data_IF_270750786751
#
_entry.id   IF_270750786751
#
_cell.length_a   1.000
_cell.length_b   1.000
_cell.length_c   1.000
_cell.angle_alpha   90.00
_cell.angle_beta   90.00
_cell.angle_gamma   90.00
#
_symmetry.space_group_name_H-M   'P 1'
#
loop_
_entity.id
_entity.type
_entity.pdbx_description
1 polymer ?
#
# COMPACT_ATOMS: atom_id res chain seq x y z
N UNK A 1 -30.03 2.19 -18.95
CA UNK A 1 -29.65 1.38 -17.86
C UNK A 1 -28.01 2.14 -17.28
N UNK A 2 -27.53 1.83 -16.11
CA UNK A 2 -26.87 2.77 -15.55
C UNK A 2 -26.02 1.17 -15.16
N UNK A 3 -24.91 0.93 -15.60
CA UNK A 3 -23.88 0.60 -14.74
C UNK A 3 -22.43 1.00 -13.61
N UNK A 4 -22.67 0.97 -12.74
CA UNK A 4 -22.06 1.90 -11.50
C UNK A 4 -20.98 0.37 -10.42
N UNK A 5 -19.75 0.67 -11.67
CA UNK A 5 -19.05 -0.73 -11.38
C UNK A 5 -18.20 0.19 -9.66
N UNK A 6 -18.19 -0.68 -9.10
CA UNK A 6 -17.42 -0.74 -7.24
C UNK A 6 -16.33 -0.87 -6.92
N UNK A 7 -15.34 -1.44 -8.27
CA UNK A 7 -13.89 -2.15 -8.33
C UNK A 7 -13.00 -1.12 -7.35
N UNK A 8 -12.01 -1.65 -6.76
CA UNK A 8 -11.17 -0.47 -6.61
C UNK A 8 -9.73 -0.31 -7.72
N UNK A 9 -10.57 0.37 -9.16
CA UNK A 9 -9.57 0.45 -9.94
C UNK A 9 -9.32 1.96 -10.58
N UNK A 10 -8.71 2.17 -11.06
CA UNK A 10 -8.84 3.94 -12.02
C UNK A 10 -9.64 3.69 -13.26
N UNK A 11 -10.63 4.71 -13.65
CA UNK A 11 -11.25 4.95 -14.50
C UNK A 11 -12.06 3.08 -14.56
N UNK A 12 -12.59 2.76 -13.94
CA UNK A 12 -13.51 1.70 -13.32
C UNK A 12 -14.81 1.55 -14.63
N UNK A 13 -15.42 2.19 -14.92
CA UNK A 13 -16.32 2.68 -15.81
C UNK A 13 -16.03 2.12 -17.41
N UNK A 14 -15.46 2.84 -17.27
CA UNK A 14 -14.57 3.19 -18.84
C UNK A 14 -14.24 1.67 -19.24
N UNK A 15 -12.92 1.05 -17.75
CA UNK A 15 -12.31 -0.51 -18.36
C UNK A 15 -13.61 -1.29 -18.24
N UNK A 16 -14.92 -1.28 -17.85
CA UNK A 16 -15.75 -2.38 -18.25
C UNK A 16 -16.66 -2.13 -19.37
N UNK A 17 -16.43 -0.78 -19.86
CA UNK A 17 -17.26 -0.31 -20.83
C UNK A 17 -16.23 -1.13 -22.17
N UNK A 18 -15.20 -0.30 -21.88
CA UNK A 18 -13.98 -1.17 -22.91
C UNK A 18 -14.31 -3.19 -23.46
N UNK A 19 -14.39 -3.08 -22.00
CA UNK A 19 -14.29 -5.24 -21.75
C UNK A 19 -15.40 -5.46 -22.53
N UNK A 20 -16.52 -5.12 -22.04
CA UNK A 20 -18.10 -5.35 -23.44
C UNK A 20 -18.37 -5.00 -24.50
N UNK A 21 -17.64 -4.17 -25.00
CA UNK A 21 -17.40 -4.16 -26.17
C UNK A 21 -16.16 -4.58 -26.78
N UNK A 22 -15.00 -4.98 -26.62
CA UNK A 22 -13.73 -5.41 -27.03
C UNK A 22 -13.54 -6.37 -26.45
N UNK A 23 -13.83 -7.60 -25.93
CA UNK A 23 -13.79 -8.63 -25.52
C UNK A 23 -14.67 -9.85 -26.28
N UNK A 24 -14.17 -10.59 -26.61
CA UNK A 24 -14.63 -12.04 -26.61
C UNK A 24 -15.53 -12.83 -25.41
N UNK A 25 -17.14 -13.23 -25.53
CA UNK A 25 -17.73 -13.71 -24.26
C UNK A 25 -19.16 -14.47 -24.81
N UNK A 26 -19.08 -15.76 -24.27
CA UNK A 26 -20.07 -16.61 -24.37
C UNK A 26 -21.78 -15.38 -24.42
N UNK A 27 -21.98 -15.61 -25.53
CA UNK A 27 -23.42 -14.72 -25.54
C UNK A 27 -23.44 -13.05 -26.53
N UNK A 28 -22.70 -13.05 -26.60
CA UNK A 28 -21.90 -11.17 -27.26
C UNK A 28 -23.17 -11.64 -29.02
N UNK A 29 -23.98 -10.24 -28.96
CA UNK A 29 -24.51 -10.54 -30.32
C UNK A 29 -23.69 -10.48 -31.48
N UNK A 30 -24.26 -11.53 -32.97
CA UNK A 30 -23.48 -11.67 -33.97
C UNK A 30 -23.50 -9.93 -34.29
N UNK A 31 -24.83 -9.34 -34.24
CA UNK A 31 -24.74 -8.11 -34.88
C UNK A 31 -24.21 -7.20 -33.94
N UNK A 32 -22.66 -7.09 -33.77
CA UNK A 32 -22.00 -6.21 -33.05
C UNK A 32 -22.46 -5.06 -33.34
N UNK A 33 -22.17 -4.51 -34.35
CA UNK A 33 -22.71 -2.72 -35.18
C UNK A 33 -23.95 -2.05 -34.20
N UNK A 34 -24.93 -2.71 -34.37
CA UNK A 34 -26.61 -2.73 -33.58
C UNK A 34 -26.11 -2.60 -31.90
N UNK A 35 -25.62 -3.98 -31.73
CA UNK A 35 -25.11 -3.98 -30.13
C UNK A 35 -24.30 -2.69 -29.46
N UNK A 36 -23.11 -1.79 -30.28
CA UNK A 36 -22.29 -1.02 -29.82
C UNK A 36 -23.39 -0.14 -30.34
N UNK A 37 -23.85 0.03 -31.48
CA UNK A 37 -24.97 1.62 -31.04
C UNK A 37 -26.02 1.28 -29.95
N UNK A 38 -27.02 0.22 -29.35
CA UNK A 38 -27.31 0.22 -28.36
C UNK A 38 -26.53 0.77 -27.17
N UNK A 39 -25.63 0.24 -26.96
CA UNK A 39 -24.32 0.29 -25.54
C UNK A 39 -24.68 1.49 -25.83
N UNK A 40 -23.50 2.21 -26.33
CA UNK A 40 -23.52 3.63 -26.45
C UNK A 40 -24.67 4.61 -26.31
N UNK A 41 -25.65 4.01 -26.34
CA UNK A 41 -26.77 5.08 -26.65
C UNK A 41 -27.70 5.32 -25.67
N UNK A 42 -27.83 3.54 -24.73
CA UNK A 42 -28.98 3.18 -23.72
C UNK A 42 -27.85 2.95 -22.11
N UNK A 43 -26.82 2.82 -22.28
CA UNK A 43 -25.97 2.20 -21.16
C UNK A 43 -24.72 3.35 -20.64
N UNK A 44 -25.05 3.64 -19.66
CA UNK A 44 -24.30 4.76 -18.84
C UNK A 44 -23.36 4.08 -17.88
N UNK A 45 -21.89 4.02 -18.31
CA UNK A 45 -20.98 3.25 -17.04
C UNK A 45 -20.11 4.98 -16.87
N UNK A 46 -20.31 4.55 -15.37
CA UNK A 46 -20.02 5.43 -14.27
C UNK A 46 -18.29 5.17 -13.70
N UNK A 47 -17.78 5.86 -13.73
CA UNK A 47 -16.54 5.67 -13.27
C UNK A 47 -17.04 6.00 -11.38
N UNK A 48 -16.30 5.44 -10.42
CA UNK A 48 -16.19 5.38 -9.19
C UNK A 48 -15.09 5.25 -8.21
N UNK A 49 -15.34 6.14 -7.31
CA UNK A 49 -14.41 6.12 -6.06
C UNK A 49 -15.15 5.08 -5.04
N UNK A 50 -14.52 4.03 -4.64
CA UNK A 50 -15.01 3.64 -3.25
C UNK A 50 -14.21 3.68 -2.60
N UNK A 51 -14.41 3.65 -0.91
CA UNK A 51 -13.61 3.71 0.04
C UNK A 51 -14.28 3.15 1.15
N UNK A 52 -13.78 2.11 1.77
CA UNK A 52 -14.62 1.61 3.02
C UNK A 52 -13.82 0.13 3.26
N UNK A 53 -12.87 -0.04 4.35
CA UNK A 53 -12.34 -1.00 5.50
C UNK A 53 -13.02 -1.94 5.60
N UNK A 54 -12.76 -3.17 4.67
CA UNK A 54 -13.94 -4.59 4.67
C UNK A 54 -12.63 -5.67 4.94
N UNK A 55 -12.86 -6.36 5.78
CA UNK A 55 -12.63 -7.62 5.90
C UNK A 55 -13.51 -8.64 6.30
N UNK A 56 -13.28 -10.15 6.45
CA UNK A 56 -13.90 -10.51 6.92
C UNK A 56 -14.20 -11.38 8.00
N UNK A 57 -15.39 -11.94 8.65
CA UNK A 57 -15.92 -12.29 10.04
C UNK A 57 -14.87 -13.63 10.46
N UNK A 58 -14.30 -13.89 11.46
CA UNK A 58 -13.79 -15.22 11.91
C UNK A 58 -14.65 -15.84 11.56
N UNK A 59 -13.63 -17.19 10.71
CA UNK A 59 -14.73 -18.28 10.45
C UNK A 59 -14.87 -18.57 9.12
N UNK A 60 -15.46 -17.46 8.34
CA UNK A 60 -15.99 -16.91 7.21
C UNK A 60 -15.58 -15.93 6.49
N UNK A 61 -14.78 -16.63 5.23
CA UNK A 61 -14.05 -15.25 3.96
C UNK A 61 -15.50 -15.10 3.21
N UNK A 62 -16.26 -15.74 3.67
CA UNK A 62 -17.31 -14.75 2.27
C UNK A 62 -18.71 -14.02 3.46
N UNK A 63 -18.53 -13.92 4.55
CA UNK A 63 -19.44 -13.17 4.92
C UNK A 63 -18.27 -11.70 5.32
N UNK A 64 -18.50 -10.78 4.77
CA UNK A 64 -17.73 -9.16 5.38
C UNK A 64 -17.77 -8.70 6.41
N UNK A 65 -17.12 -8.57 6.93
CA UNK A 65 -16.97 -7.63 8.12
C UNK A 65 -16.90 -5.73 7.49
N UNK A 66 -17.20 -4.98 8.12
CA UNK A 66 -17.20 -3.14 7.79
C UNK A 66 -17.13 -2.49 8.29
N UNK A 67 -16.39 -1.73 8.67
CA UNK A 67 -16.30 -0.29 9.27
C UNK A 67 -17.78 0.62 9.04
N UNK A 68 -17.83 0.91 10.20
CA UNK A 68 -19.38 2.02 9.74
C UNK A 68 -18.87 3.53 8.40
N UNK A 69 -19.94 3.52 8.03
CA UNK A 69 -19.97 4.09 6.60
C UNK A 69 -19.10 5.27 6.68
N UNK A 70 -17.56 5.47 6.32
CA UNK A 70 -16.81 6.92 6.16
C UNK A 70 -17.95 7.98 5.34
N UNK A 71 -17.60 9.30 5.48
CA UNK A 71 -17.80 10.38 4.94
C UNK A 71 -17.34 9.86 3.45
N UNK A 72 -16.82 9.41 2.78
CA UNK A 72 -16.89 9.47 1.42
C UNK A 72 -16.93 7.94 0.81
N UNK A 73 -17.88 7.10 1.27
CA UNK A 73 -17.78 5.91 1.07
C UNK A 73 -18.18 5.23 -0.59
N UNK A 74 -18.84 6.02 -1.01
CA UNK A 74 -18.94 5.94 -2.57
C UNK A 74 -19.24 7.13 -3.38
N UNK A 75 -17.75 7.36 -4.47
CA UNK A 75 -18.37 8.84 -5.52
C UNK A 75 -18.27 8.37 -6.46
N UNK A 76 -19.38 8.63 -6.73
CA UNK A 76 -20.24 8.46 -8.77
C UNK A 76 -20.06 9.17 -9.53
N UNK A 77 -19.49 9.54 -10.73
CA UNK A 77 -19.34 10.49 -11.69
C UNK A 77 -20.61 10.15 -12.43
N UNK A 78 -21.33 11.57 -12.73
CA UNK A 78 -22.57 11.05 -13.64
C UNK A 78 -22.61 12.76 -14.24
N UNK A 79 -21.41 12.45 -14.79
CA UNK A 79 -22.01 14.27 -16.57
C UNK A 79 -22.89 14.01 -17.14
N UNK A 80 -23.87 13.16 -17.04
CA UNK A 80 -24.63 12.89 -18.18
C UNK A 80 -26.22 13.38 -17.00
N UNK A 81 -25.99 13.62 -16.12
CA UNK A 81 -27.37 13.59 -14.72
C UNK A 81 -28.47 12.65 -15.17
N UNK A 82 -28.04 11.58 -15.42
CA UNK A 82 -29.01 10.44 -15.60
C UNK A 82 -29.36 9.65 -14.17
N UNK A 83 -28.59 9.61 -13.24
CA UNK A 83 -28.95 9.16 -11.71
C UNK A 83 -29.81 10.49 -11.14
N UNK A 84 -30.39 10.07 -10.35
CA UNK A 84 -31.46 10.87 -9.44
C UNK A 84 -30.36 11.24 -8.42
N UNK A 85 -29.74 12.13 -7.89
CA UNK A 85 -28.68 13.02 -7.24
C UNK A 85 -28.96 12.94 -6.07
N UNK A 86 -30.54 13.26 -5.68
CA UNK A 86 -31.38 13.21 -4.77
C UNK A 86 -31.22 12.58 -3.74
N UNK A 87 -31.69 11.01 -4.40
CA UNK A 87 -31.39 9.92 -3.74
C UNK A 87 -30.44 9.03 -3.46
N UNK A 88 -29.33 9.49 -4.37
CA UNK A 88 -28.20 9.16 -4.21
C UNK A 88 -27.71 9.89 -3.04
N UNK A 89 -27.89 11.14 -2.86
CA UNK A 89 -27.17 12.19 -1.91
C UNK A 89 -27.76 11.86 -0.27
N UNK A 90 -28.80 11.35 -0.23
CA UNK A 90 -29.34 10.91 1.17
C UNK A 90 -29.17 9.88 1.45
N UNK A 91 -27.99 8.82 0.59
CA UNK A 91 -27.82 7.95 1.56
C UNK A 91 -26.24 8.03 2.14
N UNK A 92 -25.83 8.00 3.34
CA UNK A 92 -24.78 8.63 3.56
C UNK A 92 -23.43 7.81 3.20
N UNK A 93 -22.23 8.71 2.82
CA UNK A 93 -21.30 8.60 2.39
C UNK A 93 -21.05 8.38 1.02
N UNK A 94 -22.23 8.97 0.57
CA UNK A 94 -22.39 8.55 -1.03
C UNK A 94 -22.25 10.30 -1.74
N UNK A 95 -21.65 10.05 -2.61
CA UNK A 95 -21.48 11.43 -3.24
C UNK A 95 -21.75 11.63 -4.93
N UNK A 96 -22.42 12.27 -5.82
CA UNK A 96 -22.80 12.33 -6.98
C UNK A 96 -21.92 13.58 -7.70
N UNK A 97 -20.88 13.52 -8.60
CA UNK A 97 -19.82 14.05 -9.13
C UNK A 97 -20.67 14.39 -10.32
N UNK A 98 -21.06 15.97 -10.68
CA UNK A 98 -21.96 16.05 -12.36
C UNK A 98 -20.84 17.18 -12.91
N UNK A 99 -19.84 17.55 -12.13
CA UNK A 99 -18.68 18.40 -12.82
C UNK A 99 -17.18 17.16 -12.83
N UNK A 100 -16.92 17.20 -14.20
CA UNK A 100 -15.36 16.62 -14.73
C UNK A 100 -14.54 16.96 -14.25
N UNK A 101 -13.47 16.12 -13.41
CA UNK A 101 -12.39 16.34 -12.69
C UNK A 101 -12.71 16.41 -11.09
N UNK A 102 -13.80 16.42 -10.96
CA UNK A 102 -14.64 15.84 -9.43
C UNK A 102 -14.05 14.69 -8.54
N UNK A 103 -13.97 13.93 -9.74
CA UNK A 103 -14.02 12.12 -8.91
C UNK A 103 -12.07 12.06 -9.11
N UNK A 104 -11.83 12.90 -9.96
CA UNK A 104 -10.16 12.51 -9.82
C UNK A 104 -9.66 13.34 -8.88
N UNK A 105 -9.96 14.65 -7.92
CA UNK A 105 -9.61 15.23 -6.96
C UNK A 105 -10.12 14.06 -5.66
N UNK A 106 -11.52 13.36 -5.45
CA UNK A 106 -11.57 12.48 -4.41
C UNK A 106 -10.78 10.83 -4.64
N UNK A 107 -10.35 11.09 -6.25
CA UNK A 107 -9.01 9.67 -6.14
C UNK A 107 -7.98 10.05 -5.54
N UNK A 108 -7.59 11.24 -6.14
CA UNK A 108 -5.85 11.65 -5.46
C UNK A 108 -6.02 12.03 -3.98
N UNK A 109 -7.13 12.25 -2.67
CA UNK A 109 -7.22 12.73 -2.27
C UNK A 109 -7.02 11.46 -1.27
N UNK A 110 -8.37 10.49 -1.90
CA UNK A 110 -8.05 8.81 -1.21
C UNK A 110 -6.66 8.61 -1.39
N UNK A 111 -5.97 8.71 -2.55
CA UNK A 111 -4.83 7.65 -3.23
C UNK A 111 -3.60 8.54 -2.27
N UNK A 112 -3.58 9.92 -2.03
CA UNK A 112 -2.10 10.20 -1.30
C UNK A 112 -2.26 9.93 -0.09
N UNK A 113 -4.04 10.29 0.98
CA UNK A 113 -4.04 9.94 2.06
C UNK A 113 -4.57 8.58 2.98
N UNK A 114 -5.56 8.12 2.20
CA UNK A 114 -5.95 7.12 2.92
C UNK A 114 -4.98 5.69 2.48
N UNK A 115 -4.87 5.44 1.28
CA UNK A 115 -3.90 4.78 0.71
C UNK A 115 -2.35 4.75 0.79
N UNK A 116 -2.03 5.77 1.08
CA UNK A 116 -0.54 6.38 1.00
C UNK A 116 -0.21 5.79 2.82
N UNK A 117 -0.79 6.92 3.85
CA UNK A 117 -0.72 6.73 5.03
C UNK A 117 -0.58 5.27 5.26
N UNK A 118 -1.97 4.22 4.61
CA UNK A 118 -1.89 2.93 5.18
C UNK A 118 -0.66 2.03 4.66
N UNK A 119 -0.06 2.24 3.65
CA UNK A 119 1.02 1.90 2.89
C UNK A 119 2.02 2.07 3.72
N UNK A 120 2.61 3.58 4.33
CA UNK A 120 3.46 3.69 5.25
C UNK A 120 3.40 2.94 6.60
N UNK A 121 2.49 2.62 7.13
CA UNK A 121 2.07 1.90 8.14
C UNK A 121 2.13 0.62 8.02
N UNK A 122 1.77 -0.49 7.22
CA UNK A 122 1.26 -1.76 7.22
C UNK A 122 2.75 -2.43 7.12
N UNK A 123 3.73 -2.07 6.40
CA UNK A 123 5.17 -2.69 6.46
C UNK A 123 5.81 -2.48 7.53
N UNK A 124 5.58 -1.64 8.04
CA UNK A 124 6.15 -0.90 9.81
C UNK A 124 5.56 -2.27 10.95
N UNK A 125 3.97 -2.06 10.99
CA UNK A 125 3.32 -3.34 11.82
C UNK A 125 3.64 -4.78 11.56
N UNK A 126 3.89 -4.94 9.83
CA UNK A 126 4.28 -6.19 9.86
C UNK A 126 5.51 -6.70 10.56
N UNK A 127 6.31 -5.57 9.97
CA UNK A 127 7.74 -5.86 10.97
C UNK A 127 8.09 -6.01 12.06
N UNK A 128 7.17 -5.05 12.59
CA UNK A 128 6.89 -5.46 14.17
C UNK A 128 6.49 -6.27 15.12
N UNK A 129 5.99 -7.23 13.73
CA UNK A 129 5.07 -8.30 14.36
C UNK A 129 3.55 -8.34 14.38
N UNK A 130 3.20 -7.06 14.32
CA UNK A 130 1.43 -6.80 14.76
C UNK A 130 0.97 -7.34 13.72
N UNK A 131 -0.42 -8.26 13.58
CA UNK A 131 -1.07 -8.93 13.27
C UNK A 131 -2.24 -8.01 12.19
N UNK A 132 -2.34 -7.07 12.95
CA UNK A 132 -3.81 -6.33 12.27
C UNK A 132 -3.24 -4.68 12.48
N UNK A 133 -3.90 -4.24 11.35
CA UNK A 133 -3.67 -2.80 11.29
C UNK A 133 -4.37 -1.25 12.82
N UNK A 134 -5.19 -2.69 12.98
CA UNK A 134 -5.72 -1.41 14.99
C UNK A 134 -4.63 -1.98 15.70
N UNK A 135 -3.94 -2.82 15.65
CA UNK A 135 -2.45 -3.11 16.46
C UNK A 135 -2.04 -1.95 16.49
N UNK A 136 -2.00 -0.64 15.86
CA UNK A 136 -0.90 0.48 16.13
C UNK A 136 -1.11 1.74 16.93
N UNK A 137 -2.24 1.27 17.58
CA UNK A 137 -2.80 1.51 18.79
C UNK A 137 -1.82 1.63 19.95
N UNK A 138 -0.65 0.29 19.92
CA UNK A 138 0.02 0.09 20.55
C UNK A 138 1.30 0.66 20.35
N UNK A 139 1.37 1.50 19.35
CA UNK A 139 2.72 2.02 18.56
C UNK A 139 2.89 3.38 18.55
N UNK A 140 2.77 4.05 19.35
CA UNK A 140 2.66 5.82 19.65
C UNK A 140 3.56 6.35 18.37
N UNK A 141 4.87 5.79 18.86
CA UNK A 141 6.10 6.23 17.61
C UNK A 141 5.45 5.77 16.66
N UNK A 142 4.63 4.80 16.08
CA UNK A 142 4.02 4.79 14.17
C UNK A 142 3.22 5.50 13.78
N UNK A 143 2.24 6.39 15.13
CA UNK A 143 1.18 7.11 14.59
C UNK A 143 2.22 8.77 14.55
N UNK A 144 2.95 8.94 15.77
CA UNK A 144 3.94 10.49 15.49
C UNK A 144 4.45 10.10 14.24
N UNK A 145 5.08 9.18 13.37
CA UNK A 145 6.06 8.88 12.15
C UNK A 145 4.87 9.28 11.30
N UNK A 146 3.34 9.10 11.37
CA UNK A 146 2.35 8.86 10.19
C UNK A 146 2.04 10.40 9.95
N UNK A 147 1.99 11.03 11.32
CA UNK A 147 1.19 12.65 11.36
C UNK A 147 2.96 13.47 10.80
N UNK A 148 3.89 13.32 11.32
CA UNK A 148 5.11 13.86 10.51
C UNK A 148 5.24 13.70 9.07
N UNK A 149 5.32 12.48 8.51
CA UNK A 149 5.11 11.88 6.95
C UNK A 149 3.91 12.87 6.38
N UNK A 150 2.86 13.01 7.22
CA UNK A 150 1.92 13.79 6.37
C UNK A 150 2.13 14.74 6.32
N UNK A 151 2.65 15.69 7.26
CA UNK A 151 2.86 16.83 7.40
C UNK A 151 3.70 17.66 6.90
N UNK A 152 4.98 16.25 6.47
CA UNK A 152 6.26 17.08 5.80
C UNK A 152 6.08 16.74 4.23
N UNK A 153 5.44 15.39 4.06
CA UNK A 153 5.40 15.61 2.08
C UNK A 153 3.97 14.93 1.75
N UNK A 154 3.16 14.68 2.29
CA UNK A 154 1.74 14.34 1.56
C UNK A 154 1.37 15.40 1.74
N UNK A 155 1.22 16.07 2.70
CA UNK A 155 -0.10 17.69 2.56
C UNK A 155 0.42 18.61 1.60
N UNK A 156 2.04 18.71 1.63
CA UNK A 156 2.62 19.83 0.84
C UNK A 156 2.59 19.44 -0.73
N UNK A 157 2.31 17.74 -0.80
CA UNK A 157 2.75 16.97 -2.57
C UNK A 157 0.60 17.51 -2.54
N UNK A 158 -0.24 17.62 -1.77
CA UNK A 158 -1.26 17.78 -2.12
C UNK A 158 -1.89 19.01 -2.53
N UNK A 159 -0.93 19.87 -1.43
CA UNK A 159 -1.57 21.04 -1.90
C UNK A 159 -0.63 21.63 -3.43
N UNK A 160 0.16 21.22 -3.77
CA UNK A 160 0.96 21.83 -5.27
C UNK A 160 -0.10 21.05 -6.44
N UNK A 161 -1.00 20.25 -5.77
CA UNK A 161 -2.05 19.91 -6.68
C UNK A 161 -3.79 19.89 -6.65
N UNK A 162 -4.02 20.72 -5.85
CA UNK A 162 -4.82 21.77 -5.78
C UNK A 162 -5.80 21.49 -5.02
N UNK A 163 -5.54 20.39 -4.07
CA UNK A 163 -6.02 20.15 -2.63
C UNK A 163 -5.77 21.26 -1.49
N UNK A 164 -6.83 21.81 -0.88
CA UNK A 164 -6.08 22.66 0.06
C UNK A 164 -5.59 21.69 1.57
N UNK A 165 -4.79 22.64 2.21
CA UNK A 165 -4.68 22.12 3.65
C UNK A 165 -6.01 21.59 4.19
N UNK A 166 -6.78 22.34 3.99
CA UNK A 166 -8.08 21.82 5.24
C UNK A 166 -8.81 20.68 4.55
N UNK A 167 -8.72 20.72 3.72
CA UNK A 167 -9.52 19.14 2.84
C UNK A 167 -8.62 17.93 3.54
N UNK A 168 -7.24 18.31 3.19
CA UNK A 168 -5.65 17.36 3.50
C UNK A 168 -6.14 16.96 4.84
N UNK A 169 -6.23 17.64 5.77
CA UNK A 169 -6.30 17.59 7.30
C UNK A 169 -7.67 16.88 7.51
N UNK A 170 -8.34 17.42 6.85
CA UNK A 170 -9.68 16.48 7.43
C UNK A 170 -9.68 15.37 7.35
N UNK A 171 -9.77 15.10 6.00
CA UNK A 171 -9.65 13.27 5.32
C UNK A 171 -8.51 12.72 6.08
N UNK A 172 -7.21 13.15 6.38
CA UNK A 172 -6.50 12.46 7.34
C UNK A 172 -6.79 12.30 8.74
N UNK A 173 -7.52 12.90 9.35
CA UNK A 173 -8.24 13.10 10.72
C UNK A 173 -8.98 11.86 10.76
N UNK A 174 -10.01 11.56 9.67
CA UNK A 174 -10.75 11.00 9.75
C UNK A 174 -10.51 9.70 8.70
N UNK A 175 -9.24 9.36 8.39
CA UNK A 175 -8.48 8.18 8.03
C UNK A 175 -7.52 7.26 9.52
N UNK A 176 -7.11 8.29 10.02
CA UNK A 176 -6.32 8.31 11.49
C UNK A 176 -7.71 7.25 12.37
N UNK A 177 -8.47 8.21 12.65
CA UNK A 177 -9.66 7.83 12.99
C UNK A 177 -10.38 6.20 12.68
N UNK A 178 -10.48 5.98 11.39
CA UNK A 178 -11.07 4.76 11.16
C UNK A 178 -9.77 3.80 11.45
N UNK A 179 -8.53 3.94 10.93
CA UNK A 179 -7.21 2.76 11.03
C UNK A 179 -7.21 2.40 12.52
N UNK A 180 -7.49 3.34 13.34
CA UNK A 180 -7.27 3.44 14.87
C UNK A 180 -8.83 2.47 15.60
N UNK A 181 -9.52 2.61 14.99
CA UNK A 181 -10.79 1.82 15.45
C UNK A 181 -10.67 0.11 15.98
N UNK A 182 -10.67 -0.33 16.90
CA UNK A 182 -10.35 -1.55 17.59
C UNK A 182 -10.90 -3.01 17.11
N UNK A 183 -12.01 -2.63 16.03
CA UNK A 183 -12.77 -3.67 15.55
C UNK A 183 -12.44 -3.97 13.83
N UNK A 184 -11.79 -2.95 12.97
CA UNK A 184 -11.77 -2.61 11.81
C UNK A 184 -10.49 -3.00 11.28
N UNK A 185 -9.27 -3.66 12.14
CA UNK A 185 -8.41 -3.64 11.41
C UNK A 185 -7.71 -4.55 10.39
N UNK A 186 -7.21 -4.34 9.80
CA UNK A 186 -6.83 -5.34 7.76
C UNK A 186 -6.10 -6.27 8.72
N UNK A 187 -5.34 -7.29 7.88
CA UNK A 187 -4.11 -7.93 8.41
C UNK A 187 -3.19 -7.61 7.72
N UNK A 188 -1.91 -7.27 8.15
CA UNK A 188 -1.19 -6.57 8.05
C UNK A 188 -0.57 -6.82 6.37
N UNK A 189 -0.12 -8.54 6.38
CA UNK A 189 0.17 -9.07 5.56
C UNK A 189 -0.39 -9.19 3.83
N UNK A 190 -1.71 -9.35 4.72
CA UNK A 190 -2.82 -9.08 3.23
C UNK A 190 -2.67 -7.89 2.70
N UNK A 191 -3.26 -7.07 3.24
CA UNK A 191 -2.53 -5.55 2.77
C UNK A 191 -1.38 -4.80 2.82
N UNK A 192 -0.09 -5.60 2.68
CA UNK A 192 0.89 -5.63 2.18
C UNK A 192 1.66 -6.14 1.10
N UNK A 193 0.68 -7.15 0.15
CA UNK A 193 1.43 -7.65 -0.94
C UNK A 193 1.25 -6.53 -2.04
N UNK A 194 2.08 -6.56 -3.12
CA UNK A 194 2.39 -5.57 -4.51
C UNK A 194 2.50 -4.25 -3.58
N UNK A 195 3.67 -4.76 -3.07
CA UNK A 195 4.72 -3.20 -2.18
C UNK A 195 4.78 -2.60 -2.97
N UNK A 196 5.70 -2.60 -4.14
CA UNK A 196 6.42 -1.23 -4.85
C UNK A 196 4.93 -0.98 -5.87
N UNK A 197 4.04 -1.76 -6.78
CA UNK A 197 3.09 -0.97 -7.27
C UNK A 197 2.13 -0.07 -6.11
N UNK A 198 2.21 -0.35 -4.63
CA UNK A 198 1.41 0.78 -3.76
C UNK A 198 2.24 1.63 -3.38
N UNK A 199 3.73 1.39 -3.59
CA UNK A 199 4.94 2.69 -3.15
C UNK A 199 4.16 3.44 -4.07
N UNK A 200 4.74 2.99 -5.31
CA UNK A 200 4.65 4.06 -6.34
C UNK A 200 3.31 4.78 -6.73
N UNK A 201 1.81 4.74 -6.89
CA UNK A 201 1.27 5.12 -7.23
C UNK A 201 0.65 6.24 -5.83
N UNK A 202 0.53 5.73 -4.67
CA UNK A 202 0.35 6.53 -3.53
C UNK A 202 1.19 7.36 -2.93
N UNK A 203 3.09 6.53 -2.24
CA UNK A 203 3.70 7.53 -1.64
C UNK A 203 4.59 8.15 -2.74
N UNK A 204 5.26 7.62 -3.41
CA UNK A 204 5.74 7.70 -4.80
C UNK A 204 5.73 8.79 -5.63
N UNK A 205 4.29 8.83 -5.80
CA UNK A 205 3.48 9.88 -6.60
C UNK A 205 3.45 11.29 -5.64
N UNK A 206 3.44 11.42 -4.81
CA UNK A 206 3.56 12.49 -3.58
C UNK A 206 5.15 13.53 -3.98
N UNK A 207 6.38 12.41 -4.01
CA UNK A 207 7.73 13.06 -4.37
C UNK A 207 7.81 13.37 -6.23
N UNK A 208 7.08 12.57 -6.65
CA UNK A 208 6.79 13.17 -8.36
C UNK A 208 6.31 14.70 -8.12
N UNK A 209 5.22 15.23 -7.51
CA UNK A 209 4.91 15.85 -7.85
C UNK A 209 5.19 17.42 -6.96
N UNK A 210 6.06 16.90 -6.28
CA UNK A 210 6.81 17.90 -5.09
C UNK A 210 7.76 18.23 -6.04
N UNK A 211 8.89 17.18 -6.75
CA UNK A 211 10.11 17.55 -7.41
C UNK A 211 9.82 18.21 -9.36
N UNK A 212 8.30 17.93 -9.61
CA UNK A 212 8.43 18.43 -10.51
C UNK A 212 7.38 19.71 -10.40
N UNK A 213 6.99 20.30 -9.15
CA UNK A 213 7.31 21.44 -8.87
C UNK A 213 8.16 22.66 -8.22
N UNK A 214 9.12 22.10 -7.83
CA UNK A 214 10.72 22.48 -7.40
C UNK A 214 11.33 21.25 -7.67
N UNK A 215 12.52 21.49 -8.34
CA UNK A 215 13.76 20.41 -8.45
C UNK A 215 14.57 20.72 -7.40
N UNK A 216 14.50 21.37 -6.68
CA UNK A 216 15.21 21.49 -5.60
C UNK A 216 14.97 20.58 -4.29
N UNK A 217 13.49 20.25 -4.32
CA UNK A 217 12.94 19.84 -3.41
C UNK A 217 13.56 18.48 -2.77
N UNK A 218 13.73 17.75 -1.27
CA UNK A 218 14.40 16.98 -1.00
C UNK A 218 13.07 16.09 -0.46
N UNK A 219 12.76 14.50 -0.47
CA UNK A 219 11.81 13.95 0.21
C UNK A 219 12.42 14.38 2.10
N UNK A 220 11.23 13.94 2.93
CA UNK A 220 11.92 14.07 4.46
C UNK A 220 12.23 12.90 4.76
N UNK A 221 13.29 12.98 5.30
CA UNK A 221 13.31 11.80 6.57
C UNK A 221 12.00 10.41 6.68
N UNK A 222 11.31 11.04 6.97
CA UNK A 222 9.63 9.97 7.47
C UNK A 222 9.40 9.48 5.62
N UNK A 223 8.97 10.28 4.73
CA UNK A 223 9.39 9.68 3.15
C UNK A 223 10.72 8.51 3.34
N UNK A 224 11.75 8.62 3.25
CA UNK A 224 12.84 8.20 3.41
C UNK A 224 12.87 6.86 3.85
N UNK A 225 12.42 7.26 5.27
CA UNK A 225 12.50 6.03 6.07
C UNK A 225 11.15 4.53 5.84
N UNK A 226 9.94 5.68 5.40
CA UNK A 226 8.89 5.05 4.85
C UNK A 226 9.31 3.90 3.72
N UNK A 227 10.07 4.28 2.95
CA UNK A 227 10.55 3.75 1.58
C UNK A 227 11.63 2.78 1.74
N UNK A 228 12.25 2.80 2.86
CA UNK A 228 13.50 1.80 3.48
C UNK A 228 12.60 0.75 4.29
N UNK A 229 11.58 1.06 5.00
CA UNK A 229 10.83 0.29 5.44
C UNK A 229 10.37 -0.85 4.37
N UNK A 230 10.00 -0.29 3.86
CA UNK A 230 9.42 -0.89 2.02
C UNK A 230 10.45 -2.32 1.75
N UNK A 231 11.15 -1.38 1.43
CA UNK A 231 12.40 -2.23 1.00
C UNK A 231 12.70 -3.69 1.87
N UNK A 232 13.07 -2.81 3.38
CA UNK A 232 13.21 -3.88 4.17
C UNK A 232 12.43 -5.13 4.21
N UNK A 233 11.16 -5.14 4.25
CA UNK A 233 9.83 -5.71 3.94
C UNK A 233 10.35 -6.94 2.39
N UNK A 234 10.61 -5.94 1.54
CA UNK A 234 10.71 -6.99 0.26
C UNK A 234 12.19 -7.62 0.27
N UNK A 235 13.01 -7.21 1.01
CA UNK A 235 14.48 -8.06 0.84
C UNK A 235 14.10 -9.56 1.53
N UNK A 236 14.05 -10.48 0.48
CA UNK A 236 14.46 -11.88 0.86
C UNK A 236 15.34 -12.64 1.58
N UNK A 237 14.94 -13.50 2.22
CA UNK A 237 16.75 -14.10 3.34
C UNK A 237 16.57 -15.25 2.75
N UNK A 238 16.59 -15.91 1.70
CA UNK A 238 16.39 -16.99 0.96
C UNK A 238 16.86 -16.68 -0.51
N UNK A 239 17.41 -17.34 -1.05
CA UNK A 239 18.01 -17.03 -3.06
C UNK A 239 16.68 -18.05 -3.56
N UNK A 240 15.92 -18.98 -3.18
CA UNK A 240 14.54 -20.13 -3.38
C UNK A 240 13.36 -18.64 -3.43
N UNK A 241 12.73 -18.63 -4.72
CA UNK A 241 11.19 -18.46 -4.67
C UNK A 241 10.19 -19.65 -5.10
N UNK A 242 9.06 -19.50 -4.69
CA UNK A 242 8.01 -20.96 -4.78
C UNK A 242 7.13 -20.08 -6.19
N UNK A 243 6.90 -21.42 -7.11
CA UNK A 243 5.56 -20.77 -7.97
C UNK A 243 4.82 -21.79 -7.67
N UNK A 244 3.45 -21.66 -7.34
CA UNK A 244 2.48 -22.59 -7.37
C UNK A 244 1.92 -23.00 -9.11
N UNK A 245 2.28 -22.19 -10.31
CA UNK A 245 2.07 -22.80 -11.29
C UNK A 245 2.70 -21.98 -12.41
N UNK A 246 3.09 -22.82 -13.77
CA UNK A 246 3.20 -22.16 -14.83
C UNK A 246 2.62 -20.55 -14.88
N UNK A 247 3.01 -19.49 -14.78
CA UNK A 247 2.54 -18.08 -14.69
C UNK A 247 2.17 -17.66 -13.69
N UNK A 248 2.25 -18.22 -12.55
CA UNK A 248 2.19 -17.95 -11.18
C UNK A 248 3.29 -16.47 -10.50
N UNK A 249 2.47 -15.45 -10.04
CA UNK A 249 3.83 -15.14 -9.36
C UNK A 249 4.50 -15.53 -8.49
N UNK A 250 5.52 -15.17 -8.42
CA UNK A 250 7.00 -15.72 -7.77
C UNK A 250 6.90 -15.06 -6.14
N UNK A 251 6.68 -16.13 -5.24
CA UNK A 251 6.75 -16.12 -4.02
C UNK A 251 7.86 -16.36 -3.40
N UNK A 252 7.97 -15.05 -2.12
CA UNK A 252 9.52 -14.60 -1.77
C UNK A 252 9.53 -15.18 -0.26
N UNK A 253 10.33 -15.11 0.54
CA UNK A 253 10.80 -15.37 2.08
C UNK A 253 11.29 -14.00 2.74
N UNK A 254 10.64 -13.39 3.13
CA UNK A 254 11.23 -12.52 4.46
C UNK A 254 11.05 -12.83 5.58
N UNK A 255 11.85 -11.74 6.37
CA UNK A 255 11.97 -12.42 8.10
C UNK A 255 11.13 -10.66 8.52
N UNK A 256 10.71 -11.02 9.61
CA UNK A 256 10.33 -9.78 11.02
C UNK A 256 11.06 -9.67 11.58
N UNK A 257 11.77 -8.38 12.42
CA UNK A 257 12.46 -8.25 12.90
C UNK A 257 12.87 -8.97 14.34
N UNK A 258 13.96 -8.53 15.38
CA UNK A 258 13.87 -8.90 16.67
C UNK A 258 13.51 -8.49 17.28
N UNK A 259 13.01 -8.69 18.81
CA UNK A 259 12.04 -7.81 19.67
C UNK A 259 13.82 -8.05 20.61
N UNK A 260 14.60 -7.07 20.91
CA UNK A 260 15.37 -6.68 22.01
C UNK A 260 14.80 -7.25 23.20
N UNK A 261 13.82 -7.45 23.60
CA UNK A 261 13.06 -7.80 25.07
C UNK A 261 12.67 -9.68 24.90
N UNK A 262 13.82 -10.10 25.38
CA UNK A 262 13.86 -11.51 25.65
C UNK A 262 12.89 -12.03 26.70
N UNK A 263 12.04 -12.00 26.49
CA UNK A 263 10.85 -12.49 27.51
C UNK A 263 10.12 -13.86 26.81
N UNK A 264 10.86 -14.97 27.04
CA UNK A 264 10.29 -15.98 26.01
C UNK A 264 9.16 -16.54 26.45
N UNK A 265 7.56 -16.27 25.89
CA UNK A 265 6.67 -16.99 26.30
C UNK A 265 6.67 -18.28 25.00
N UNK A 266 7.13 -19.24 25.75
CA UNK A 266 6.83 -20.32 25.19
C UNK A 266 5.19 -20.69 25.22
N UNK A 267 4.70 -21.25 24.29
CA UNK A 267 3.32 -21.72 24.05
C UNK A 267 3.54 -22.38 22.45
N UNK A 268 3.36 -23.84 22.33
CA UNK A 268 3.44 -24.60 21.63
C UNK A 268 2.23 -23.98 20.26
N UNK A 269 2.78 -23.74 19.26
CA UNK A 269 1.47 -24.05 17.95
C UNK A 269 0.55 -23.39 17.99
N UNK A 270 0.70 -22.79 17.58
CA UNK A 270 -0.67 -21.44 17.13
C UNK A 270 -0.21 -19.80 16.06
N UNK A 271 0.85 -19.70 15.86
CA UNK A 271 1.32 -18.25 15.22
C UNK A 271 1.17 -18.54 13.66
N UNK A 272 1.31 -19.53 13.05
CA UNK A 272 1.14 -19.88 11.29
C UNK A 272 -0.13 -19.39 11.59
N UNK A 273 -0.22 -18.28 10.21
CA UNK A 273 -1.57 -18.05 9.94
C UNK A 273 -1.68 -18.02 8.28
N UNK A 274 -2.46 -18.20 7.28
CA UNK A 274 -2.71 -17.66 6.02
C UNK A 274 -2.94 -17.02 5.39
N UNK A 275 -2.94 -16.02 4.52
CA UNK A 275 -3.89 -14.69 4.05
C UNK A 275 -3.30 -14.63 3.18
N UNK A 276 -4.25 -14.14 2.25
CA UNK A 276 -4.11 -13.37 0.27
C UNK A 276 -4.90 -15.16 -0.29
N UNK A 277 -3.73 -15.43 -0.94
CA UNK A 277 -4.34 -16.37 -2.24
C UNK A 277 -3.42 -17.53 -1.61
N UNK A 278 -2.95 -17.88 -0.46
CA UNK A 278 -2.17 -19.12 0.01
C UNK A 278 -1.03 -18.31 0.94
N UNK A 279 -0.71 -17.03 0.99
CA UNK A 279 0.30 -16.85 1.87
C UNK A 279 0.58 -17.14 2.76
N UNK A 280 2.04 -17.48 3.65
CA UNK A 280 2.00 -17.77 5.27
C UNK A 280 2.26 -16.67 5.81
N UNK A 281 2.46 -16.47 7.37
CA UNK A 281 3.01 -15.57 7.87
C UNK A 281 3.41 -16.75 9.72
N UNK A 282 4.77 -16.21 9.97
CA UNK A 282 4.79 -17.05 11.57
C UNK A 282 5.37 -15.98 12.11
N UNK A 283 4.62 -15.64 13.51
CA UNK A 283 5.57 -14.64 14.49
C UNK A 283 6.33 -14.95 15.30
N UNK A 284 6.03 -16.32 15.45
CA UNK A 284 6.94 -17.30 16.29
C UNK A 284 8.36 -17.11 15.40
N UNK A 285 8.48 -17.49 14.32
CA UNK A 285 9.83 -18.07 13.17
C UNK A 285 10.34 -16.77 12.86
N UNK A 286 9.49 -15.48 13.21
CA UNK A 286 8.99 -14.51 12.24
C UNK A 286 9.58 -14.97 10.81
N UNK A 287 9.28 -15.55 10.15
CA UNK A 287 9.42 -15.76 8.93
C UNK A 287 7.62 -15.28 7.61
N UNK A 288 7.78 -14.68 7.00
CA UNK A 288 6.21 -14.42 5.78
C UNK A 288 6.89 -14.39 4.55
N UNK A 289 5.69 -15.01 3.88
CA UNK A 289 6.07 -15.12 2.44
C UNK A 289 5.45 -13.48 1.82
N UNK A 290 5.77 -13.57 0.64
CA UNK A 290 5.03 -12.11 -0.19
C UNK A 290 5.27 -12.02 -1.78
N UNK A 291 4.88 -11.43 -2.11
CA UNK A 291 4.55 -11.50 -3.99
C UNK A 291 4.56 -10.17 -4.07
N UNK A 292 5.52 -9.47 -5.17
CA UNK A 292 5.43 -8.09 -5.44
C UNK A 292 5.56 -8.21 -6.89
N UNK A 293 4.93 -7.45 -7.45
CA UNK A 293 4.58 -7.74 -9.17
C UNK A 293 4.76 -8.87 -9.53
N UNK A 294 4.21 -9.43 -11.13
CA UNK A 294 4.07 -10.35 -11.75
C UNK A 294 5.74 -11.55 -11.35
N UNK A 295 6.44 -10.60 -11.54
CA UNK A 295 8.40 -11.37 -11.48
C UNK A 295 8.89 -10.85 -10.07
N UNK A 296 8.60 -10.38 -9.54
CA UNK A 296 9.31 -10.16 -8.24
C UNK A 296 10.59 -9.52 -8.67
N UNK A 297 10.87 -8.54 -9.49
CA UNK A 297 12.00 -7.78 -10.05
C UNK A 297 12.81 -7.37 -8.51
N UNK A 298 12.02 -6.44 -7.78
CA UNK A 298 12.15 -5.67 -6.98
C UNK A 298 13.23 -6.43 -5.75
N UNK A 299 12.28 -7.77 -5.29
CA UNK A 299 12.75 -8.50 -4.38
C UNK A 299 14.04 -9.73 -5.13
N UNK A 300 14.16 -9.68 -6.35
CA UNK A 300 15.06 -10.53 -7.00
C UNK A 300 16.64 -9.77 -6.98
N UNK A 301 16.80 -8.26 -7.34
CA UNK A 301 17.60 -7.41 -7.30
C UNK A 301 17.93 -6.69 -5.22
N UNK A 302 17.04 -6.56 -4.38
CA UNK A 302 17.57 -6.73 -3.40
C UNK A 302 18.18 -8.03 -2.84
N UNK A 303 17.32 -9.33 -3.22
CA UNK A 303 18.66 -10.35 -2.85
C UNK A 303 19.62 -10.45 -3.56
N UNK A 304 20.02 -9.80 -4.09
CA UNK A 304 21.45 -9.99 -5.09
C UNK A 304 22.32 -9.04 -4.45
N UNK A 305 21.68 -7.78 -4.31
CA UNK A 305 22.83 -6.29 -3.69
C UNK A 305 22.68 -6.94 -2.25
N UNK A 306 21.98 -7.42 -1.10
CA UNK A 306 22.08 -7.81 0.19
C UNK A 306 23.33 -9.35 -0.07
N UNK A 307 23.44 -10.17 -0.75
CA UNK A 307 24.58 -10.57 -1.03
C UNK A 307 25.25 -10.32 -1.32
N UNK A 308 25.67 -9.22 -2.18
CA UNK A 308 27.08 -9.00 -2.49
C UNK A 308 27.53 -7.84 -0.95
N UNK A 309 26.64 -7.03 -0.48
CA UNK A 309 27.33 -6.32 0.54
C UNK A 309 27.17 -7.14 1.56
N UNK A 310 26.78 -8.32 2.20
CA UNK A 310 27.29 -9.28 3.16
C UNK A 310 28.57 -9.89 2.56
N UNK A 311 28.62 -10.35 1.47
CA UNK A 311 30.06 -10.97 1.00
C UNK A 311 31.14 -9.67 0.84
N UNK A 312 30.78 -8.92 0.20
CA UNK A 312 31.65 -8.13 0.85
C UNK A 312 32.19 -7.08 2.61
N UNK A 313 31.47 -7.45 3.02
CA UNK A 313 31.64 -7.64 4.57
C UNK A 313 32.32 -8.38 5.09
N UNK A 314 32.36 -9.67 4.54
CA UNK A 314 32.93 -10.62 5.31
C UNK A 314 34.84 -10.76 4.49
N UNK A 315 34.58 -10.26 2.97
CA UNK A 315 35.72 -9.81 2.90
C UNK A 315 36.59 -8.54 3.18
N UNK A 316 36.03 -7.51 3.36
CA UNK A 316 36.75 -6.33 4.09
C UNK A 316 36.99 -6.37 5.78
N UNK A 317 38.06 -7.40 6.33
CA UNK A 317 38.66 -7.58 7.46
C UNK A 317 39.36 -6.18 8.00
N UNK A 318 39.04 -5.68 7.97
CA UNK A 318 38.85 -4.56 8.74
C UNK A 318 37.78 -4.31 9.75
N UNK A 319 38.09 -4.73 10.72
CA UNK A 319 37.30 -4.85 12.07
C UNK A 319 36.54 -3.81 12.51
N UNK A 320 35.21 -3.94 11.93
CA UNK A 320 34.24 -2.53 12.58
C UNK A 320 34.02 -2.67 14.06
N UNK A 321 34.77 -1.88 15.14
CA UNK A 321 34.68 -1.71 16.07
C UNK A 321 33.65 -2.85 16.54
N UNK A 322 33.80 -3.88 17.36
CA UNK A 322 32.85 -4.76 18.05
C UNK A 322 32.26 -3.89 19.20
N UNK A 323 31.28 -3.04 19.11
CA UNK A 323 30.49 -2.46 20.27
C UNK A 323 30.43 -3.75 21.37
N UNK A 324 30.80 -3.78 22.21
CA UNK A 324 30.57 -5.06 23.32
C UNK A 324 29.06 -5.43 23.65
N UNK A 325 27.94 -4.70 23.30
CA UNK A 325 26.50 -4.94 23.17
C UNK A 325 26.30 -5.34 21.46
N UNK A 326 27.35 -5.52 20.53
CA UNK A 326 26.38 -6.18 19.13
C UNK A 326 26.33 -7.66 19.28
N UNK A 327 25.05 -8.01 19.07
CA UNK A 327 25.01 -9.69 19.21
C UNK A 327 24.56 -10.50 17.66
N UNK A 328 24.89 -11.31 17.25
CA UNK A 328 24.72 -11.74 16.04
C UNK A 328 24.09 -11.87 14.78
N UNK A 329 22.41 -11.53 15.36
CA UNK A 329 21.61 -11.11 14.83
C UNK A 329 21.32 -9.46 13.97
N UNK A 330 22.37 -8.80 15.15
CA UNK A 330 22.32 -7.40 14.91
C UNK A 330 23.25 -7.51 13.50
N UNK A 331 23.85 -8.22 13.17
CA UNK A 331 24.67 -8.00 11.62
C UNK A 331 24.09 -9.12 10.76
N UNK A 332 23.16 -9.18 10.21
CA UNK A 332 21.73 -9.60 9.56
C UNK A 332 21.26 -8.37 9.44
N UNK A 333 20.61 -7.98 10.15
CA UNK A 333 19.47 -6.65 9.95
C UNK A 333 20.40 -5.33 9.79
N UNK A 334 21.47 -5.33 10.11
CA UNK A 334 22.63 -3.90 10.07
C UNK A 334 22.86 -4.47 8.67
N UNK A 335 23.09 -5.63 8.01
CA UNK A 335 23.68 -5.57 6.55
C UNK A 335 22.42 -5.59 5.75
N UNK A 336 21.32 -6.10 6.07
CA UNK A 336 20.06 -5.09 5.14
C UNK A 336 19.59 -4.20 5.12
N UNK A 337 20.23 -3.34 6.48
CA UNK A 337 20.00 -2.12 6.36
C UNK A 337 20.84 -1.40 5.58
N UNK A 338 22.19 -1.55 6.14
CA UNK A 338 23.10 -1.04 5.01
C UNK A 338 22.93 -1.15 3.82
N UNK A 339 22.59 -2.27 3.21
CA UNK A 339 22.47 -2.63 1.61
C UNK A 339 21.49 -1.82 0.97
N UNK A 340 20.29 -1.66 2.12
CA UNK A 340 19.15 -0.14 1.55
C UNK A 340 19.35 0.64 1.37
N UNK A 341 20.06 1.54 2.69
CA UNK A 341 20.84 2.54 2.71
C UNK A 341 22.01 2.96 1.31
N UNK A 342 22.70 1.55 1.11
CA UNK A 342 24.00 1.71 -0.43
C UNK A 342 22.86 2.20 -1.20
N UNK A 343 22.24 1.33 -1.51
CA UNK A 343 21.33 1.43 -2.82
C UNK A 343 20.93 3.04 -2.92
N UNK A 344 19.92 3.03 -1.75
CA UNK A 344 19.19 4.47 -1.97
C UNK A 344 20.26 5.66 -2.20
N UNK A 345 21.47 5.57 -1.54
CA UNK A 345 22.38 6.21 -1.77
C UNK A 345 23.29 6.35 -3.30
N UNK A 346 22.86 5.41 -4.07
CA UNK A 346 23.31 5.33 -5.18
C UNK A 346 22.39 6.29 -6.68
N UNK A 347 21.36 6.52 -5.34
CA UNK A 347 19.92 7.43 -6.61
C UNK A 347 19.91 8.73 -6.02
N UNK A 348 20.17 9.19 -7.99
CA UNK A 348 20.57 10.60 -7.65
C UNK A 348 19.16 11.51 -6.89
N UNK A 349 19.88 12.13 -5.62
CA UNK A 349 18.77 12.60 -5.18
C UNK A 349 18.63 12.08 -3.37
N UNK A 350 18.77 10.95 -3.18
CA UNK A 350 18.67 10.58 -2.03
C UNK A 350 19.57 10.73 -1.25
N UNK A 351 20.45 11.06 -0.51
CA UNK A 351 21.59 11.51 -0.27
C UNK A 351 21.32 11.60 1.91
N UNK A 352 21.24 10.31 2.30
CA UNK A 352 21.24 10.18 3.43
C UNK A 352 22.16 10.68 4.75
N UNK A 353 23.51 11.15 4.11
CA UNK A 353 24.97 11.29 4.80
C UNK A 353 24.79 12.91 4.66
N UNK A 354 23.70 13.15 4.26
CA UNK A 354 23.63 14.89 4.75
C UNK A 354 23.13 15.67 5.85
N UNK A 355 23.71 15.86 6.89
CA UNK A 355 22.73 16.61 8.19
C UNK A 355 21.95 17.30 8.20
N UNK A 356 21.44 17.71 7.23
CA UNK A 356 19.90 18.71 7.02
C UNK A 356 18.95 18.13 7.03
N UNK A 357 18.99 16.86 7.70
CA UNK A 357 17.51 15.55 8.38
C UNK A 357 17.56 15.41 9.76
N UNK A 358 18.11 17.07 10.63
CA UNK A 358 17.48 16.85 11.92
C UNK A 358 16.47 17.02 12.04
#
# INVERSE_FOLDING_TARGET
MSVINTDNLPSNGDTIKRLVLETEWAGKPTDLTTFRAYVEAKVHFHNTMVDRLTSHRPGNPLVPLTEPWPTKTLVIEDLQGVLNAGVFSALPGVHIRTVAGKLEQDHLLKLSIANAVHTAMVYLLALARAKTTCDVLNYPEIRQFLDLLFAKDIAPSLEVRGINETEAQHAYDEWMGRVEHKHFGLDTFWVGQNAMLKYGVRLFSSVEARVAKDSTYRPSVFMAFATAIILRYLTPTQADSRKESVGAPEIFVGTLDSIQNRTPIFSATEKTWIYANGLSANISTGKYEFMDGEKGQTAKLLWRTSQNVLGASQSSSHAFPKSVRAESSSEVSSGVGVAVATILSTVKGFDLTNEACA
#
